data_IF_322120320023
#
_entry.id   IF_322120320023
#
_cell.length_a   1.000
_cell.length_b   1.000
_cell.length_c   1.000
_cell.angle_alpha   90.00
_cell.angle_beta   90.00
_cell.angle_gamma   90.00
#
_symmetry.space_group_name_H-M   'P 1'
#
loop_
_entity.id
_entity.type
_entity.pdbx_description
1 polymer ?
#
# COMPACT_ATOMS: atom_id res chain seq x y z
N UNK A 1 26.78 38.04 -39.43
CA UNK A 1 27.31 38.93 -38.30
C UNK A 1 26.05 39.59 -38.03
N UNK A 2 25.01 39.86 -36.86
CA UNK A 2 25.17 39.58 -36.01
C UNK A 2 23.75 39.14 -34.94
N UNK A 3 23.95 37.95 -34.45
CA UNK A 3 22.96 37.80 -33.86
C UNK A 3 22.84 37.93 -32.39
N UNK A 4 22.01 38.67 -31.56
CA UNK A 4 22.17 39.22 -30.10
C UNK A 4 21.53 37.80 -29.41
N UNK A 5 22.27 37.47 -28.89
CA UNK A 5 21.60 36.23 -27.42
C UNK A 5 21.18 37.09 -26.46
N UNK A 6 20.13 37.08 -26.52
CA UNK A 6 19.38 37.46 -25.11
C UNK A 6 19.38 36.62 -24.20
N UNK A 7 20.48 37.21 -23.22
CA UNK A 7 20.87 36.70 -21.93
C UNK A 7 19.30 36.66 -20.52
N UNK A 8 18.02 36.02 -20.42
CA UNK A 8 17.43 36.57 -19.18
C UNK A 8 18.33 35.67 -17.98
N UNK A 9 18.40 36.41 -16.73
CA UNK A 9 18.56 36.09 -15.62
C UNK A 9 17.74 34.76 -14.93
N UNK A 10 18.73 33.97 -14.54
CA UNK A 10 17.72 32.33 -14.58
C UNK A 10 17.27 32.52 -12.58
N UNK A 11 16.59 32.86 -12.60
CA UNK A 11 16.07 32.54 -11.08
C UNK A 11 16.00 31.48 -10.09
N UNK A 12 17.34 31.66 -9.37
CA UNK A 12 17.33 30.30 -8.25
C UNK A 12 16.29 30.77 -7.58
N UNK A 13 15.60 29.41 -7.37
CA UNK A 13 14.54 29.10 -6.20
C UNK A 13 15.03 28.89 -5.29
N UNK A 14 15.46 29.32 -4.32
CA UNK A 14 16.33 27.80 -3.26
C UNK A 14 15.11 27.74 -2.58
N UNK A 15 14.76 26.52 -2.62
CA UNK A 15 14.35 25.67 -2.12
C UNK A 15 14.32 25.05 -0.35
N UNK A 16 13.76 26.44 0.83
CA UNK A 16 14.42 25.94 1.85
C UNK A 16 13.33 24.48 2.63
N UNK A 17 14.31 23.59 2.55
CA UNK A 17 13.39 21.79 2.80
C UNK A 17 13.13 22.26 4.44
N UNK A 18 12.10 22.91 5.19
CA UNK A 18 11.61 23.05 6.53
C UNK A 18 11.22 21.37 6.60
N UNK A 19 12.29 20.96 7.77
CA UNK A 19 11.86 19.67 8.59
C UNK A 19 10.62 20.15 9.38
N UNK A 20 9.42 19.49 8.76
CA UNK A 20 8.61 19.37 9.89
C UNK A 20 8.39 18.48 10.71
N UNK A 21 9.22 18.63 12.08
CA UNK A 21 8.98 18.13 12.72
C UNK A 21 7.77 17.65 13.55
N UNK A 22 6.99 16.56 13.19
CA UNK A 22 5.65 16.47 13.99
C UNK A 22 5.92 15.76 14.97
N UNK A 23 5.62 16.74 16.03
CA UNK A 23 5.36 16.74 17.39
C UNK A 23 4.01 15.51 17.65
N UNK A 24 4.84 14.74 18.01
CA UNK A 24 3.56 13.37 18.86
C UNK A 24 2.84 14.18 19.62
N UNK A 25 1.67 14.89 19.12
CA UNK A 25 0.62 15.05 20.12
C UNK A 25 -0.13 13.53 20.30
N UNK A 26 0.27 13.47 21.60
CA UNK A 26 -0.47 12.31 22.81
C UNK A 26 -2.14 12.04 22.29
N UNK A 27 -2.53 11.90 21.24
CA UNK A 27 -3.95 11.41 21.02
C UNK A 27 -4.62 10.13 22.61
N UNK A 28 -4.98 10.86 23.08
CA UNK A 28 -5.97 10.52 24.53
C UNK A 28 -7.01 9.36 23.39
N UNK A 29 -6.35 7.99 23.48
CA UNK A 29 -7.20 7.33 23.14
C UNK A 29 -8.05 6.75 24.29
N UNK A 30 -9.53 6.37 24.22
CA UNK A 30 -10.83 6.74 25.04
C UNK A 30 -9.91 5.09 25.53
N UNK A 31 -9.72 4.89 27.47
CA UNK A 31 -9.17 4.17 28.00
C UNK A 31 -10.80 3.30 28.25
N UNK A 32 -11.08 2.17 27.42
CA UNK A 32 -11.44 0.92 27.94
C UNK A 32 -10.41 -0.12 28.00
N UNK A 33 -9.50 0.11 29.04
CA UNK A 33 -8.66 -0.59 29.58
C UNK A 33 -9.33 -1.69 29.76
N UNK A 34 -9.40 -2.90 29.23
CA UNK A 34 -8.99 -4.40 30.18
C UNK A 34 -7.51 -4.62 29.78
N UNK A 35 -6.91 -4.84 31.25
CA UNK A 35 -5.72 -5.15 30.81
C UNK A 35 -5.15 -6.40 30.30
N UNK A 36 -4.44 -6.50 29.32
CA UNK A 36 -3.85 -7.87 29.13
C UNK A 36 -5.29 -8.35 28.08
N UNK A 37 -5.63 -8.22 27.21
CA UNK A 37 -5.93 -8.87 26.22
C UNK A 37 -5.33 -9.38 24.94
N UNK A 38 -5.05 -10.82 25.83
CA UNK A 38 -4.50 -11.83 25.67
C UNK A 38 -4.93 -12.54 24.27
N UNK A 39 -4.59 -12.95 22.97
CA UNK A 39 -4.59 -13.27 21.91
C UNK A 39 -3.60 -14.56 21.37
N UNK A 40 -4.17 -15.38 20.66
CA UNK A 40 -3.27 -16.06 19.78
C UNK A 40 -3.55 -17.94 20.40
N UNK A 41 -3.17 -18.35 19.23
CA UNK A 41 -3.23 -20.07 20.04
C UNK A 41 -3.30 -20.33 21.44
N UNK A 42 -2.32 -20.00 21.93
CA UNK A 42 -1.41 -20.10 23.29
C UNK A 42 -2.41 -19.64 23.98
N UNK A 43 -3.36 -18.90 24.02
CA UNK A 43 -4.55 -18.13 24.92
C UNK A 43 -5.94 -18.07 24.39
N UNK A 44 -5.95 -19.65 24.14
CA UNK A 44 -7.73 -20.16 23.86
C UNK A 44 -7.90 -19.93 22.66
N UNK A 45 -7.09 -19.43 21.27
CA UNK A 45 -7.68 -18.82 20.23
C UNK A 45 -8.02 -17.86 20.49
N UNK A 46 -8.02 -16.69 21.55
CA UNK A 46 -8.62 -15.27 21.55
C UNK A 46 -7.74 -14.70 20.66
N UNK A 47 -9.30 -13.46 19.68
CA UNK A 47 -8.93 -12.81 18.93
C UNK A 47 -8.97 -11.46 19.39
N UNK A 48 -8.29 -10.91 18.79
CA UNK A 48 -7.66 -9.16 19.27
C UNK A 48 -9.58 -8.50 18.68
N UNK A 49 -9.73 -7.12 19.32
CA UNK A 49 -10.97 -6.11 18.88
C UNK A 49 -10.32 -6.09 17.28
N UNK A 50 -11.52 -5.71 16.66
CA UNK A 50 -11.57 -4.75 15.57
C UNK A 50 -10.54 -4.07 15.51
N UNK A 51 -9.43 -3.90 14.12
CA UNK A 51 -8.57 -3.20 13.75
C UNK A 51 -7.19 -3.49 14.66
N UNK A 52 -7.06 -4.46 15.70
CA UNK A 52 -5.75 -4.43 16.67
C UNK A 52 -5.45 -5.68 15.91
N UNK A 53 -4.27 -5.75 15.94
CA UNK A 53 -3.00 -6.65 15.75
C UNK A 53 -2.94 -7.56 17.67
N UNK A 54 -3.10 -9.02 16.66
CA UNK A 54 -2.46 -10.15 17.65
C UNK A 54 -0.72 -10.01 17.37
N UNK A 55 0.15 -9.33 18.30
CA UNK A 55 1.66 -9.63 18.44
C UNK A 55 1.84 -10.87 18.57
N UNK A 56 3.28 -11.12 18.33
CA UNK A 56 3.79 -12.39 18.36
C UNK A 56 4.22 -13.14 19.45
N UNK A 57 4.02 -11.84 20.44
CA UNK A 57 3.89 -12.37 22.20
C UNK A 57 2.03 -12.86 22.66
N UNK A 58 1.48 -12.86 21.76
CA UNK A 58 0.32 -12.69 21.99
C UNK A 58 -0.34 -11.75 22.79
N UNK A 59 -0.43 -10.45 22.48
CA UNK A 59 -1.08 -9.78 23.16
C UNK A 59 -1.47 -8.59 22.08
N UNK A 60 -3.02 -8.14 22.54
CA UNK A 60 -3.44 -7.11 21.66
C UNK A 60 -3.49 -5.62 21.60
N UNK A 61 -3.13 -4.93 20.45
CA UNK A 61 -2.95 -3.67 20.17
C UNK A 61 -2.68 -3.20 18.85
N UNK A 62 -2.13 -1.85 18.82
CA UNK A 62 -1.71 -1.36 17.20
C UNK A 62 -0.31 -0.60 17.08
N UNK A 63 -0.09 -0.61 15.70
CA UNK A 63 1.52 -0.14 16.04
C UNK A 63 2.25 -1.37 15.86
N UNK A 64 3.38 -0.98 15.63
CA UNK A 64 4.90 -1.79 14.92
C UNK A 64 5.25 -2.85 15.98
N UNK A 65 5.04 -2.64 17.37
CA UNK A 65 5.21 -3.69 18.40
C UNK A 65 4.17 -4.76 18.01
N UNK A 66 3.36 -4.62 17.58
CA UNK A 66 1.88 -5.38 17.80
C UNK A 66 1.41 -6.50 16.10
N UNK A 67 1.33 -4.62 15.23
CA UNK A 67 1.50 -5.67 13.87
C UNK A 67 2.73 -6.06 13.04
N UNK A 68 3.68 -5.53 13.38
CA UNK A 68 5.15 -5.59 12.82
C UNK A 68 5.43 -7.61 12.70
N UNK A 69 6.72 -7.64 13.21
CA UNK A 69 7.07 -8.94 12.78
C UNK A 69 6.69 -10.24 13.12
N UNK A 70 5.70 -10.71 13.25
CA UNK A 70 5.53 -12.04 14.18
C UNK A 70 4.17 -11.93 14.67
N UNK A 71 3.56 -10.48 14.15
CA UNK A 71 2.07 -10.68 14.16
C UNK A 71 1.24 -11.83 13.74
N UNK A 72 0.18 -12.22 14.48
CA UNK A 72 -0.80 -13.69 14.54
C UNK A 72 -2.02 -13.00 13.65
N UNK A 73 -1.87 -13.39 11.78
CA UNK A 73 -2.83 -12.82 11.26
C UNK A 73 -4.45 -13.92 11.42
N UNK A 74 -4.56 -14.72 12.53
CA UNK A 74 -5.71 -15.45 12.33
C UNK A 74 -6.21 -14.97 13.72
N UNK A 75 -5.48 -14.19 14.66
CA UNK A 75 -5.86 -13.45 16.19
C UNK A 75 -6.61 -11.95 15.50
N UNK A 76 -5.85 -11.15 14.40
CA UNK A 76 -5.85 -9.58 14.44
C UNK A 76 -5.36 -9.65 12.96
N UNK A 77 -5.32 -8.06 13.03
CA UNK A 77 -5.14 -7.01 11.39
C UNK A 77 -3.87 -7.12 11.24
N UNK A 78 -3.02 -7.63 10.76
CA UNK A 78 -1.29 -7.61 10.86
C UNK A 78 -1.09 -6.96 9.82
N UNK A 79 -1.88 -6.14 8.86
CA UNK A 79 -1.71 -5.65 7.93
C UNK A 79 -0.80 -4.00 8.32
N UNK A 80 -1.26 -3.97 9.49
CA UNK A 80 -1.49 -2.00 9.69
C UNK A 80 0.27 -1.24 9.57
N UNK A 81 1.11 -2.37 9.26
CA UNK A 81 2.73 -1.71 9.30
C UNK A 81 2.92 -2.11 7.81
N UNK A 82 2.13 -1.71 7.06
CA UNK A 82 2.28 -1.96 5.05
C UNK A 82 2.59 -3.51 5.01
N UNK A 83 2.37 -4.61 5.93
CA UNK A 83 2.69 -5.68 5.66
C UNK A 83 1.33 -6.62 4.97
N UNK A 84 1.75 -7.56 3.93
CA UNK A 84 0.54 -8.32 3.64
C UNK A 84 1.46 -9.79 3.27
N UNK A 85 0.63 -11.22 3.12
CA UNK A 85 0.76 -12.07 2.47
C UNK A 85 -0.06 -13.23 3.34
N UNK A 86 0.17 -14.72 3.30
CA UNK A 86 -0.55 -15.47 3.85
C UNK A 86 -1.06 -14.95 5.66
N UNK A 87 -0.26 -14.71 6.25
CA UNK A 87 -0.10 -14.42 7.36
C UNK A 87 -0.19 -12.87 7.71
N UNK A 88 -0.53 -11.60 7.00
CA UNK A 88 -0.84 -10.53 7.16
C UNK A 88 -2.02 -10.40 6.36
N UNK A 89 -2.37 -10.93 5.52
CA UNK A 89 -3.67 -11.06 4.55
C UNK A 89 -3.04 -9.77 3.22
N UNK A 90 -4.42 -8.78 2.88
CA UNK A 90 -4.21 -7.98 1.99
C UNK A 90 -3.48 -7.08 2.42
N UNK A 91 -2.87 -6.28 1.94
CA UNK A 91 -2.88 -4.62 1.60
C UNK A 91 -3.98 -3.60 2.50
N UNK A 92 -3.36 -2.86 2.78
CA UNK A 92 -4.82 -1.70 3.08
C UNK A 92 -5.36 -1.10 2.29
N UNK A 93 -4.40 -0.64 1.25
CA UNK A 93 -5.06 0.10 0.37
C UNK A 93 -5.03 -1.22 -0.82
N UNK A 94 -6.26 -1.11 -1.60
CA UNK A 94 -6.59 -1.56 -2.42
C UNK A 94 -5.51 -1.76 -4.02
N UNK A 95 -4.74 -0.64 -3.99
CA UNK A 95 -4.08 -0.41 -5.10
C UNK A 95 -2.41 -0.97 -4.68
N UNK A 96 -2.28 -1.09 -3.79
CA UNK A 96 -0.97 -1.64 -3.04
C UNK A 96 -0.83 -2.51 -3.88
N UNK A 97 0.50 -3.35 -4.39
CA UNK A 97 1.50 -4.76 -4.48
C UNK A 97 1.90 -5.24 -3.09
N UNK A 98 1.60 -6.47 -3.29
CA UNK A 98 2.46 -6.87 -2.31
C UNK A 98 3.54 -8.02 -2.72
N UNK A 99 4.62 -7.39 -1.92
CA UNK A 99 6.03 -7.94 -3.05
C UNK A 99 6.24 -9.35 -2.42
N UNK A 100 7.47 -9.79 -2.86
CA UNK A 100 7.54 -11.67 -2.89
C UNK A 100 7.74 -11.69 -0.84
N UNK A 101 8.78 -10.05 -0.66
CA UNK A 101 8.87 -10.15 1.04
C UNK A 101 7.27 -9.94 1.70
N UNK A 102 6.82 -9.44 1.33
CA UNK A 102 5.24 -9.68 2.43
C UNK A 102 5.51 -8.16 2.87
N UNK A 103 5.50 -6.78 2.28
CA UNK A 103 5.36 -5.78 2.02
C UNK A 103 4.25 -5.04 1.02
N UNK A 104 3.87 -4.22 1.67
CA UNK A 104 2.99 -3.05 1.02
C UNK A 104 3.29 -2.01 0.20
N UNK A 105 3.58 -1.74 -1.32
CA UNK A 105 3.80 -0.75 -1.55
C UNK A 105 3.19 -0.49 -3.33
N UNK A 106 3.87 0.78 -4.20
CA UNK A 106 3.16 0.60 -5.35
C UNK A 106 4.38 0.60 -6.50
N UNK A 107 5.55 0.41 -5.87
CA UNK A 107 6.66 0.62 -6.95
C UNK A 107 6.74 -0.56 -7.97
N UNK A 108 7.74 -0.03 -9.04
CA UNK A 108 7.59 -1.84 -9.70
C UNK A 108 8.67 -2.69 -9.17
N UNK A 109 9.45 -2.94 -8.00
CA UNK A 109 9.96 -3.53 -7.28
C UNK A 109 8.73 -4.43 -6.48
N UNK A 110 7.82 -3.72 -5.94
CA UNK A 110 7.16 -4.47 -5.44
C UNK A 110 5.50 -4.90 -6.28
N UNK A 111 5.33 -4.68 -7.06
CA UNK A 111 4.59 -4.99 -8.27
C UNK A 111 4.88 -5.83 -9.17
N UNK A 112 5.71 -6.28 -9.32
CA UNK A 112 7.00 -7.08 -10.61
C UNK A 112 6.44 -8.40 -10.17
N UNK A 113 7.40 -9.17 -10.82
CA UNK A 113 6.82 -10.42 -11.65
C UNK A 113 6.51 -11.62 -10.18
N UNK A 114 7.28 -11.36 -8.88
CA UNK A 114 7.90 -11.72 -7.62
C UNK A 114 6.20 -11.52 -6.81
N UNK A 115 5.39 -10.28 -7.54
CA UNK A 115 4.68 -9.91 -6.46
C UNK A 115 3.60 -11.14 -6.22
N UNK A 116 2.74 -11.08 -4.99
CA UNK A 116 1.53 -12.12 -4.61
C UNK A 116 0.19 -11.90 -4.50
N UNK A 117 -0.10 -11.88 -6.18
CA UNK A 117 -1.58 -11.59 -6.21
C UNK A 117 -2.93 -11.89 -5.00
N UNK A 118 -2.40 -12.74 -4.42
CA UNK A 118 -3.75 -12.91 -3.73
C UNK A 118 -3.65 -12.29 -2.55
N UNK A 119 -2.43 -11.30 -2.33
CA UNK A 119 -2.41 -10.42 -1.04
C UNK A 119 -2.38 -9.12 -1.56
N UNK A 120 -1.78 -8.41 -2.98
CA UNK A 120 -2.01 -7.49 -3.28
C UNK A 120 -2.36 -7.09 -4.85
N UNK A 121 -2.50 -5.92 -5.33
CA UNK A 121 -2.83 -5.79 -6.76
C UNK A 121 -1.76 -5.46 -8.02
N UNK A 122 -0.91 -7.24 -8.44
CA UNK A 122 0.21 -7.19 -9.22
C UNK A 122 -0.11 -6.52 -10.40
N UNK A 123 0.87 -6.30 -10.99
CA UNK A 123 1.04 -6.16 -12.64
C UNK A 123 0.40 -7.38 -13.45
N UNK A 124 -0.43 -7.30 -14.11
CA UNK A 124 -0.78 -7.79 -15.67
C UNK A 124 -0.08 -8.27 -16.63
N UNK A 125 0.25 -9.43 -17.34
CA UNK A 125 0.61 -9.88 -18.01
C UNK A 125 0.73 -9.82 -19.58
N UNK A 126 1.66 -8.94 -20.47
CA UNK A 126 1.62 -9.19 -21.66
C UNK A 126 -0.01 -8.04 -21.89
N UNK A 127 0.42 -7.25 -21.24
CA UNK A 127 -0.46 -5.54 -21.26
C UNK A 127 -1.74 -6.43 -21.11
N UNK A 128 -2.38 -7.31 -20.51
CA UNK A 128 -3.68 -7.61 -19.55
C UNK A 128 -3.72 -6.44 -18.45
N UNK A 129 -5.35 -6.36 -18.25
CA UNK A 129 -5.27 -5.98 -16.75
C UNK A 129 -6.89 -6.34 -16.24
N UNK A 130 -7.26 -6.04 -15.23
CA UNK A 130 -8.22 -6.15 -14.91
C UNK A 130 -8.62 -7.33 -13.21
N UNK A 131 -9.73 -7.68 -12.95
CA UNK A 131 -9.46 -8.41 -11.92
C UNK A 131 -9.28 -9.93 -11.97
N UNK A 132 -8.93 -10.41 -13.40
CA UNK A 132 -8.11 -11.31 -13.38
C UNK A 132 -6.63 -11.53 -13.56
N UNK A 133 -6.21 -10.21 -13.76
CA UNK A 133 -4.92 -9.95 -14.62
C UNK A 133 -4.13 -9.16 -13.63
N UNK A 134 -4.56 -8.17 -13.40
CA UNK A 134 -4.16 -6.90 -12.28
C UNK A 134 -4.06 -5.97 -12.90
N UNK A 135 -3.35 -4.82 -12.56
CA UNK A 135 -3.01 -3.47 -12.77
C UNK A 135 -1.63 -3.39 -13.93
N UNK A 136 -2.31 -2.22 -14.63
CA UNK A 136 -1.19 -1.78 -15.60
C UNK A 136 0.17 -1.53 -15.46
N UNK A 137 1.19 -1.51 -16.10
CA UNK A 137 2.38 -1.19 -15.42
C UNK A 137 2.87 0.35 -15.89
N UNK A 138 3.76 1.06 -15.65
CA UNK A 138 4.21 2.36 -15.91
C UNK A 138 2.80 3.44 -15.85
N UNK A 139 2.19 3.16 -15.09
CA UNK A 139 0.94 4.27 -15.13
C UNK A 139 0.15 4.12 -16.40
N UNK A 140 -0.16 3.13 -17.26
CA UNK A 140 -1.31 3.13 -18.22
C UNK A 140 -2.72 2.93 -17.74
N UNK A 141 -3.56 3.10 -18.28
CA UNK A 141 -4.70 2.85 -18.11
C UNK A 141 -5.48 1.51 -18.15
N UNK A 142 -6.65 1.27 -17.26
CA UNK A 142 -6.68 -0.10 -17.91
C UNK A 142 -8.23 0.36 -18.70
N UNK A 143 -8.61 -0.39 -20.13
CA UNK A 143 -9.30 -0.05 -20.97
C UNK A 143 -10.90 -1.28 -20.29
N UNK A 144 -11.83 -0.80 -20.56
CA UNK A 144 -12.54 -1.64 -20.87
C UNK A 144 -12.78 -2.79 -21.33
N UNK A 145 -12.00 -3.30 -22.23
CA UNK A 145 -11.67 -4.40 -22.53
C UNK A 145 -10.69 -5.22 -22.01
N UNK A 146 -9.76 -4.79 -20.89
CA UNK A 146 -9.16 -5.15 -20.08
C UNK A 146 -7.72 -5.29 -20.62
N UNK A 147 -7.00 -4.52 -21.56
CA UNK A 147 -5.74 -4.17 -21.77
C UNK A 147 -5.11 -2.46 -21.29
N UNK A 148 -4.12 -2.71 -21.14
CA UNK A 148 -3.57 -1.82 -21.38
C UNK A 148 -2.84 -0.34 -22.00
N UNK A 149 -3.35 0.36 -22.03
CA UNK A 149 -2.64 1.62 -23.10
C UNK A 149 -2.97 2.86 -22.21
N UNK A 150 -2.14 4.18 -23.18
CA UNK A 150 -2.41 5.55 -23.23
C UNK A 150 -3.45 6.08 -24.09
N UNK A 151 -4.21 5.26 -24.85
CA UNK A 151 -5.06 6.20 -26.25
C UNK A 151 -6.38 7.15 -25.23
N UNK A 152 -7.35 7.35 -25.92
CA UNK A 152 -8.69 7.67 -25.52
C UNK A 152 -9.06 6.59 -25.19
N UNK A 153 -9.16 5.92 -26.04
CA UNK A 153 -9.89 4.36 -25.80
C UNK A 153 -9.35 3.63 -24.67
N UNK A 154 -8.79 3.73 -24.05
CA UNK A 154 -8.08 3.14 -22.40
C UNK A 154 -8.20 3.97 -21.40
N UNK A 155 -8.29 5.30 -21.67
CA UNK A 155 -8.15 5.93 -20.17
C UNK A 155 -9.56 6.82 -20.10
N UNK A 156 -10.40 7.21 -21.08
CA UNK A 156 -11.43 7.83 -21.22
C UNK A 156 -13.07 6.73 -20.97
N UNK A 157 -13.74 6.80 -21.41
CA UNK A 157 -14.93 5.78 -21.15
C UNK A 157 -14.83 4.53 -20.85
N UNK A 158 -15.49 3.79 -19.96
CA UNK A 158 -14.94 2.33 -19.37
C UNK A 158 -13.78 2.55 -19.25
N UNK A 159 -12.72 3.13 -19.22
CA UNK A 159 -11.37 2.83 -18.26
C UNK A 159 -11.70 2.09 -16.62
N UNK A 160 -10.89 1.30 -16.30
CA UNK A 160 -11.24 0.66 -14.97
C UNK A 160 -10.47 1.33 -14.21
N UNK A 161 -10.48 2.23 -13.15
CA UNK A 161 -10.03 3.00 -12.50
C UNK A 161 -8.92 1.81 -11.12
N UNK A 162 -9.34 0.68 -11.02
CA UNK A 162 -9.05 -0.25 -9.71
C UNK A 162 -7.38 -0.38 -10.77
N UNK A 163 -7.62 -0.78 -11.78
CA UNK A 163 -6.10 -1.32 -12.35
C UNK A 163 -5.66 -0.73 -13.29
N UNK A 164 -6.16 0.92 -13.77
CA UNK A 164 -5.22 2.01 -14.14
C UNK A 164 -5.49 3.16 -13.92
N UNK A 165 -4.84 4.10 -14.36
CA UNK A 165 -5.02 5.31 -14.14
C UNK A 165 -5.73 6.39 -15.55
N UNK A 166 -7.08 6.00 -15.12
CA UNK A 166 -8.25 6.72 -15.63
C UNK A 166 -8.04 7.74 -15.49
N UNK A 167 -9.01 8.86 -16.29
CA UNK A 167 -8.62 10.21 -17.09
C UNK A 167 -10.43 10.78 -17.24
#
# INVERSE_FOLDING_TARGET
MWQFTTSYPRRIVTTTRTTTTTTNTKSKSNPTSNNNSRCGKDFNNKSCSKGECCSKKGYCGTGSNYCGTGCQASYGRCNDGGRCGANCGKCLNDKQCCSQYGYCDISDAHCGSKCQSKFGLCYGSHDKCGEQYGRCKGGKCCSKWGYCGTSSDHCKNGCQPRYGLCK
#
